data_IF_119872170851
#
_entry.id   IF_119872170851
#
_cell.length_a   1.000
_cell.length_b   1.000
_cell.length_c   1.000
_cell.angle_alpha   90.00
_cell.angle_beta   90.00
_cell.angle_gamma   90.00
#
_symmetry.space_group_name_H-M   'P 1'
#
loop_
_entity.id
_entity.type
_entity.pdbx_description
1 polymer ?
#
# COMPACT_ATOMS: atom_id res chain seq x y z
N UNK A 1 -16.45 20.12 -64.33
CA UNK A 1 -16.33 20.11 -63.41
C UNK A 1 -16.16 19.81 -62.16
N UNK A 2 -15.28 19.78 -61.50
CA UNK A 2 -14.43 19.33 -60.05
C UNK A 2 -14.67 19.56 -58.84
N UNK A 3 -15.00 18.71 -58.55
CA UNK A 3 -15.85 18.30 -56.79
C UNK A 3 -14.14 18.06 -55.81
N UNK A 4 -13.99 19.17 -55.51
CA UNK A 4 -12.53 19.13 -54.38
C UNK A 4 -13.35 18.62 -52.40
N UNK A 5 -13.50 17.17 -52.80
CA UNK A 5 -13.32 16.85 -51.17
C UNK A 5 -12.86 17.03 -50.02
N UNK A 6 -12.75 18.60 -49.06
CA UNK A 6 -12.22 18.23 -48.24
C UNK A 6 -12.43 17.50 -47.06
N UNK A 7 -11.71 16.52 -46.62
CA UNK A 7 -11.33 15.66 -45.30
C UNK A 7 -11.40 16.18 -44.23
N UNK A 8 -12.49 16.72 -43.48
CA UNK A 8 -11.90 17.28 -42.34
C UNK A 8 -11.22 16.28 -40.72
N UNK A 9 -10.15 16.48 -40.48
CA UNK A 9 -9.43 15.60 -39.59
C UNK A 9 -9.88 16.31 -38.41
N UNK A 10 -10.87 15.85 -37.58
CA UNK A 10 -11.13 16.08 -36.22
C UNK A 10 -10.34 15.54 -35.43
N UNK A 11 -9.09 16.26 -34.94
CA UNK A 11 -8.75 15.47 -33.87
C UNK A 11 -9.03 15.61 -32.58
N UNK A 12 -10.03 14.48 -31.78
CA UNK A 12 -10.68 14.30 -30.50
C UNK A 12 -9.47 14.36 -29.20
N UNK A 13 -9.17 15.64 -28.94
CA UNK A 13 -8.84 16.30 -27.99
C UNK A 13 -9.17 15.54 -26.35
N UNK A 14 -9.29 14.46 -25.58
CA UNK A 14 -9.33 14.08 -24.62
C UNK A 14 -9.15 14.72 -23.34
N UNK A 15 -10.19 16.24 -23.01
CA UNK A 15 -9.36 16.75 -22.03
C UNK A 15 -9.72 15.84 -20.94
N UNK A 16 -8.71 15.19 -19.77
CA UNK A 16 -8.66 14.72 -18.85
C UNK A 16 -9.11 15.34 -17.42
N UNK A 17 -10.46 15.71 -17.56
CA UNK A 17 -11.25 16.32 -16.45
C UNK A 17 -10.67 16.06 -15.26
N UNK A 18 -9.54 16.30 -13.83
CA UNK A 18 -9.23 16.31 -13.06
C UNK A 18 -10.59 16.85 -11.83
N UNK A 19 -11.56 16.03 -11.91
CA UNK A 19 -12.51 16.55 -10.54
C UNK A 19 -11.51 16.49 -9.26
N UNK A 20 -11.74 18.12 -8.71
CA UNK A 20 -11.12 17.83 -7.21
C UNK A 20 -12.29 17.15 -6.39
N UNK A 21 -12.47 16.45 -5.35
CA UNK A 21 -13.25 15.95 -4.88
C UNK A 21 -14.03 16.99 -4.24
N UNK A 22 -15.58 17.19 -3.87
CA UNK A 22 -15.94 17.90 -3.07
C UNK A 22 -15.59 18.07 -1.66
N UNK A 23 -15.97 19.46 -1.34
CA UNK A 23 -15.41 19.70 0.52
C UNK A 23 -16.23 18.41 1.02
N UNK A 24 -17.50 17.99 0.30
CA UNK A 24 -18.31 17.03 1.26
C UNK A 24 -17.74 15.72 1.58
N UNK A 25 -17.23 15.21 0.12
CA UNK A 25 -16.27 13.91 -0.24
C UNK A 25 -15.07 14.42 0.82
N UNK A 26 -14.12 14.93 0.74
CA UNK A 26 -13.15 15.29 1.73
C UNK A 26 -13.64 15.41 3.54
N UNK A 27 -14.93 15.68 3.60
CA UNK A 27 -15.33 15.98 4.90
C UNK A 27 -15.75 14.39 5.11
N UNK A 28 -16.54 13.44 4.99
CA UNK A 28 -16.20 12.28 4.43
C UNK A 28 -15.14 11.07 4.76
N UNK A 29 -14.26 11.35 3.89
CA UNK A 29 -13.00 11.15 3.92
C UNK A 29 -12.05 11.55 5.21
N UNK A 30 -11.97 12.49 5.81
CA UNK A 30 -11.81 12.85 7.23
C UNK A 30 -12.24 12.36 8.41
N UNK A 31 -13.14 11.06 8.08
CA UNK A 31 -13.83 10.36 9.15
C UNK A 31 -13.73 9.25 8.93
N UNK A 32 -13.17 8.34 8.04
CA UNK A 32 -13.92 7.23 7.48
C UNK A 32 -12.42 6.27 7.34
N UNK A 33 -11.25 6.62 7.18
CA UNK A 33 -9.85 6.38 7.55
C UNK A 33 -8.33 6.80 7.09
N UNK A 34 -7.85 6.08 7.59
CA UNK A 34 -6.29 6.54 7.41
C UNK A 34 -4.87 5.29 8.27
N UNK A 35 -3.69 5.58 7.01
CA UNK A 35 -2.96 4.53 7.40
C UNK A 35 -1.85 5.83 7.97
N UNK A 36 -1.41 4.88 9.00
CA UNK A 36 -0.19 5.49 9.71
C UNK A 36 1.01 5.09 9.31
N UNK A 37 2.07 6.09 9.58
CA UNK A 37 3.52 4.96 9.17
C UNK A 37 3.79 4.29 10.02
N UNK A 38 4.75 3.33 10.32
CA UNK A 38 5.28 2.28 10.72
C UNK A 38 5.26 2.84 12.41
N UNK A 39 4.29 1.65 13.07
CA UNK A 39 4.81 2.38 14.50
C UNK A 39 5.23 1.38 15.38
N UNK A 40 6.87 0.77 15.26
CA UNK A 40 6.91 0.45 15.83
C UNK A 40 7.07 -0.27 17.19
N UNK A 41 6.74 -1.68 17.77
CA UNK A 41 6.16 -1.92 19.15
C UNK A 41 7.89 -1.77 19.76
N UNK A 42 8.55 -0.80 20.45
CA UNK A 42 9.87 -1.19 21.40
C UNK A 42 9.92 -2.29 22.36
N UNK A 43 9.54 -3.15 22.22
CA UNK A 43 10.17 -4.24 22.62
C UNK A 43 11.62 -4.62 22.89
N UNK A 44 12.71 -3.86 23.38
CA UNK A 44 13.66 -4.19 23.75
C UNK A 44 13.72 -5.44 25.01
N UNK A 45 13.00 -6.60 24.56
CA UNK A 45 13.71 -7.58 25.37
C UNK A 45 14.64 -8.49 25.47
N UNK A 46 15.65 -8.13 26.27
CA UNK A 46 16.29 -9.03 26.87
C UNK A 46 18.28 -8.41 26.34
N UNK A 47 18.89 -7.98 27.34
CA UNK A 47 20.18 -7.74 27.95
C UNK A 47 21.01 -8.81 26.94
N UNK A 48 21.89 -7.54 26.06
CA UNK A 48 22.65 -7.92 24.75
C UNK A 48 23.74 -6.93 24.10
N UNK A 49 24.87 -6.66 24.75
CA UNK A 49 25.49 -5.83 24.11
C UNK A 49 25.53 -5.28 22.55
N UNK A 50 25.69 -4.01 22.17
CA UNK A 50 26.27 -3.18 21.13
C UNK A 50 26.91 -4.16 20.92
N UNK A 51 26.56 -4.78 19.20
CA UNK A 51 27.32 -5.02 18.48
C UNK A 51 27.41 -4.81 17.02
N UNK A 52 28.38 -4.45 16.33
CA UNK A 52 28.41 -3.60 15.15
C UNK A 52 27.94 -4.26 13.95
N UNK A 53 27.19 -3.73 13.41
CA UNK A 53 25.97 -4.20 11.83
C UNK A 53 27.83 -4.42 11.06
N UNK A 54 27.44 -6.48 10.61
CA UNK A 54 28.40 -6.78 9.35
C UNK A 54 28.07 -8.22 9.82
N UNK A 55 27.54 -8.73 9.54
CA UNK A 55 27.04 -10.49 9.30
C UNK A 55 26.10 -10.46 9.10
N UNK A 56 26.29 -11.22 7.53
CA UNK A 56 25.27 -12.06 7.29
C UNK A 56 24.38 -13.03 7.82
N UNK A 57 22.95 -12.79 7.84
CA UNK A 57 22.09 -13.76 8.50
C UNK A 57 21.57 -14.05 9.58
N UNK A 58 20.66 -12.97 10.16
CA UNK A 58 19.94 -13.39 11.10
C UNK A 58 18.87 -12.15 11.17
N UNK A 59 17.73 -12.80 10.14
CA UNK A 59 16.43 -12.75 10.00
C UNK A 59 16.08 -11.99 11.34
N UNK A 60 15.68 -10.87 12.00
CA UNK A 60 14.98 -10.62 12.88
C UNK A 60 13.94 -9.82 12.11
N UNK A 61 12.64 -10.53 13.09
CA UNK A 61 11.17 -10.14 12.91
C UNK A 61 11.52 -9.02 13.60
N UNK A 62 10.89 -7.41 13.21
CA UNK A 62 10.19 -6.62 14.10
C UNK A 62 8.73 -6.70 14.17
N UNK A 63 8.46 -5.72 15.10
CA UNK A 63 7.27 -6.13 15.54
C UNK A 63 6.55 -4.39 15.74
N UNK A 64 5.54 -4.26 14.96
CA UNK A 64 4.65 -3.04 14.88
C UNK A 64 3.09 -3.33 15.31
N UNK A 65 3.00 -2.25 15.88
CA UNK A 65 1.19 -1.96 16.24
C UNK A 65 0.21 -2.69 14.76
N UNK A 66 0.46 -1.77 14.02
CA UNK A 66 -0.34 -1.40 12.71
C UNK A 66 0.09 -2.11 11.47
N UNK A 67 1.61 -2.85 11.32
CA UNK A 67 1.64 -3.32 10.08
C UNK A 67 2.58 -4.88 9.97
N UNK A 68 1.74 -5.76 9.25
CA UNK A 68 2.40 -6.72 8.82
C UNK A 68 3.03 -6.76 7.12
N UNK A 69 4.07 -7.82 7.08
CA UNK A 69 4.83 -8.10 5.55
C UNK A 69 6.39 -7.40 5.99
N UNK A 70 6.84 -7.08 4.54
CA UNK A 70 7.90 -6.60 3.95
C UNK A 70 8.10 -5.32 3.66
N UNK A 71 9.24 -4.47 4.51
CA UNK A 71 9.74 -3.09 4.13
C UNK A 71 11.15 -3.66 3.83
N UNK A 72 11.35 -2.83 2.47
CA UNK A 72 12.64 -2.72 2.15
C UNK A 72 13.28 -1.04 3.12
N UNK A 73 14.17 -0.95 3.80
CA UNK A 73 13.85 0.04 4.67
C UNK A 73 15.28 1.40 3.94
N UNK A 74 15.69 0.97 3.26
CA UNK A 74 16.32 1.80 2.30
C UNK A 74 16.56 0.94 0.16
N UNK A 75 17.34 1.93 0.07
CA UNK A 75 17.63 1.91 -1.77
C UNK A 75 19.08 1.21 -1.72
N UNK A 76 19.54 0.76 -2.99
CA UNK A 76 21.04 1.52 -3.34
C UNK A 76 21.35 2.75 -2.94
N UNK A 77 22.74 2.94 -2.41
CA UNK A 77 23.38 3.96 -2.28
C UNK A 77 23.26 4.79 -3.73
N UNK A 78 22.43 6.03 -3.17
CA UNK A 78 22.21 6.87 -4.01
C UNK A 78 21.37 6.82 -5.32
N UNK A 79 20.40 6.44 -4.77
CA UNK A 79 19.35 5.68 -5.25
C UNK A 79 17.45 6.21 -4.45
N UNK A 80 17.32 6.27 -5.02
CA UNK A 80 15.75 6.30 -4.57
C UNK A 80 14.70 5.23 -5.65
N UNK A 81 13.82 4.76 -4.54
CA UNK A 81 12.45 3.89 -5.23
C UNK A 81 11.59 4.69 -5.65
N UNK A 82 11.31 4.59 -6.87
CA UNK A 82 10.87 5.02 -7.77
C UNK A 82 9.09 4.19 -8.22
N UNK A 83 9.29 3.12 -8.21
CA UNK A 83 7.90 2.26 -8.46
C UNK A 83 8.36 1.31 -7.56
N UNK A 84 6.76 0.17 -6.83
CA UNK A 84 6.32 -0.33 -6.42
C UNK A 84 5.26 -1.43 -6.96
N UNK A 85 5.47 -2.44 -6.85
CA UNK A 85 4.90 -3.39 -7.25
C UNK A 85 4.09 -4.80 -6.65
N UNK A 86 2.97 -5.33 -6.53
CA UNK A 86 2.39 -6.47 -6.07
C UNK A 86 1.09 -6.75 -6.76
N UNK A 87 0.74 -7.95 -6.46
CA UNK A 87 -0.69 -8.90 -7.13
C UNK A 87 -0.68 -9.69 -6.09
N UNK A 88 -1.87 -9.73 -5.54
CA UNK A 88 -2.58 -10.68 -4.20
C UNK A 88 -3.75 -11.29 -4.69
N UNK A 89 -4.20 -12.35 -4.07
CA UNK A 89 -6.12 -12.42 -4.38
C UNK A 89 -6.72 -12.20 -3.12
N UNK A 90 -7.71 -11.35 -3.19
CA UNK A 90 -8.54 -10.63 -2.37
C UNK A 90 -9.15 -11.81 -1.42
N UNK A 91 -9.04 -11.51 0.43
CA UNK A 91 -9.12 -12.75 0.68
C UNK A 91 -10.75 -12.77 1.09
N UNK A 92 -11.09 -13.72 2.00
CA UNK A 92 -12.55 -13.69 2.35
C UNK A 92 -12.27 -13.24 4.23
N UNK A 93 -12.37 -12.36 4.81
CA UNK A 93 -12.32 -12.17 6.16
C UNK A 93 -13.15 -12.92 6.59
N UNK A 94 -13.26 -13.48 8.36
CA UNK A 94 -13.98 -14.45 8.69
C UNK A 94 -13.68 -14.41 10.75
N UNK A 95 -14.69 -14.81 10.83
CA UNK A 95 -14.45 -14.85 12.41
C UNK A 95 -15.62 -13.30 12.87
N UNK A 96 -15.16 -12.77 13.99
CA UNK A 96 -16.27 -11.38 14.70
C UNK A 96 -16.17 -10.50 13.52
N UNK A 97 -16.44 -9.42 13.62
CA UNK A 97 -16.68 -7.94 13.69
C UNK A 97 -15.13 -7.72 13.08
N UNK A 98 -15.03 -6.88 11.67
CA UNK A 98 -13.34 -6.80 12.13
C UNK A 98 -13.05 -5.86 10.47
N UNK A 99 -12.04 -5.47 10.87
CA UNK A 99 -11.42 -5.01 9.38
C UNK A 99 -9.81 -5.05 8.88
N UNK A 100 -9.38 -4.96 8.03
CA UNK A 100 -7.82 -5.25 7.24
C UNK A 100 -7.92 -4.37 6.34
N UNK A 101 -6.32 -4.15 5.92
CA UNK A 101 -6.14 -3.45 4.38
C UNK A 101 -5.18 -4.39 4.17
N UNK A 102 -4.79 -4.75 2.58
CA UNK A 102 -3.85 -4.96 2.00
C UNK A 102 -2.93 -3.90 1.05
N UNK A 103 -1.98 -3.55 1.16
CA UNK A 103 -1.74 -2.48 0.15
C UNK A 103 0.11 -2.93 -0.14
N UNK A 104 0.82 -1.66 -1.17
CA UNK A 104 2.09 -1.50 -1.12
C UNK A 104 2.35 -0.05 -1.54
N UNK A 105 3.54 0.35 -0.87
CA UNK A 105 3.98 2.19 -0.68
C UNK A 105 5.12 1.98 -0.81
N UNK A 106 4.99 3.51 -0.73
CA UNK A 106 6.58 3.94 -0.96
C UNK A 106 6.83 5.34 -0.13
N UNK A 107 7.42 4.67 0.92
CA UNK A 107 8.31 5.81 2.30
C UNK A 107 6.96 5.48 3.00
N UNK A 108 7.30 5.92 4.40
CA UNK A 108 6.36 5.37 5.42
C UNK A 108 6.95 4.58 6.69
N UNK A 109 7.94 4.55 6.95
CA UNK A 109 8.84 3.84 7.51
C UNK A 109 10.08 4.64 8.10
N UNK A 110 11.33 4.79 7.92
CA UNK A 110 12.09 5.56 8.07
C UNK A 110 12.15 7.18 7.33
N UNK A 111 11.28 7.32 6.72
CA UNK A 111 10.65 8.61 5.90
C UNK A 111 9.11 8.08 6.25
N UNK A 112 8.99 8.68 6.88
CA UNK A 112 7.72 8.22 8.05
C UNK A 112 7.02 9.87 7.80
N UNK A 113 7.65 11.00 7.37
CA UNK A 113 6.70 12.22 6.85
C UNK A 113 5.44 12.08 5.59
N UNK A 114 5.50 11.05 4.80
CA UNK A 114 4.61 10.66 3.80
C UNK A 114 4.76 9.21 3.35
N UNK A 115 3.76 8.64 2.42
CA UNK A 115 3.39 7.36 2.28
C UNK A 115 2.45 7.95 0.50
N UNK A 116 3.29 7.43 -0.27
CA UNK A 116 2.49 7.44 -1.93
C UNK A 116 1.57 5.69 -2.03
N UNK A 117 0.73 4.80 -1.44
CA UNK A 117 0.13 4.02 -1.55
C UNK A 117 -1.19 3.54 -2.00
N UNK A 118 -1.75 2.32 -2.27
CA UNK A 118 -2.98 2.03 -2.24
C UNK A 118 -3.38 0.93 -2.08
N UNK A 119 -4.15 0.23 -1.60
CA UNK A 119 -4.69 -0.80 -1.07
C UNK A 119 -6.25 -1.41 -1.49
N UNK A 120 -6.33 -2.76 -1.09
CA UNK A 120 -8.01 -3.01 -0.70
C UNK A 120 -7.95 -3.21 0.63
N UNK A 121 -9.44 -2.87 1.22
CA UNK A 121 -9.62 -3.05 2.88
C UNK A 121 -10.78 -4.19 2.48
N UNK A 122 -10.97 -4.87 3.20
CA UNK A 122 -11.66 -6.03 3.48
C UNK A 122 -12.25 -6.22 4.76
N UNK A 123 -13.35 -5.86 5.36
CA UNK A 123 -14.33 -5.90 5.87
C UNK A 123 -15.34 -6.84 6.30
N UNK A 124 -15.46 -7.68 7.57
CA UNK A 124 -16.63 -8.23 7.70
C UNK A 124 -17.45 -7.34 9.23
N UNK A 125 -18.41 -7.06 8.96
CA UNK A 125 -19.63 -6.47 9.99
C UNK A 125 -20.84 -7.37 9.85
N UNK A 126 -21.71 -7.29 11.58
CA UNK A 126 -22.66 -8.11 11.41
C UNK A 126 -23.06 -9.73 10.30
N UNK A 127 -22.10 -10.16 10.33
CA UNK A 127 -21.39 -11.60 9.71
C UNK A 127 -21.51 -11.08 7.78
N UNK A 128 -21.68 -9.90 7.29
CA UNK A 128 -21.79 -9.61 5.62
C UNK A 128 -19.94 -9.34 5.57
N UNK A 129 -19.72 -9.36 4.58
CA UNK A 129 -18.33 -9.25 4.05
C UNK A 129 -18.34 -8.26 3.09
N UNK A 130 -17.47 -7.00 3.12
CA UNK A 130 -17.59 -5.62 1.74
C UNK A 130 -15.71 -5.71 1.53
N UNK A 131 -15.83 -4.72 0.74
CA UNK A 131 -14.36 -4.54 -0.02
C UNK A 131 -14.21 -3.31 -0.22
N UNK A 132 -13.51 -2.34 -0.21
CA UNK A 132 -13.12 -1.26 -0.45
C UNK A 132 -11.89 -1.25 -0.94
N UNK A 133 -11.75 -0.34 -2.39
CA UNK A 133 -10.33 -0.11 -3.11
C UNK A 133 -9.90 1.36 -2.66
N UNK A 134 -8.44 1.56 -2.08
CA UNK A 134 -8.33 2.76 -1.93
C UNK A 134 -7.18 3.11 -2.51
N UNK A 135 -6.52 4.47 -2.22
CA UNK A 135 -5.11 5.31 -2.66
C UNK A 135 -5.06 6.44 -1.64
N UNK A 136 -3.68 7.00 -1.35
CA UNK A 136 -3.44 7.62 -0.59
C UNK A 136 -2.38 8.04 -0.42
N UNK A 137 -1.96 9.63 -0.46
CA UNK A 137 -0.69 10.38 -0.04
C UNK A 137 -0.84 10.44 1.60
N UNK A 138 -0.16 10.17 2.20
CA UNK A 138 -0.29 10.65 3.53
C UNK A 138 0.67 12.09 3.66
N UNK A 139 0.15 12.66 4.49
CA UNK A 139 -0.65 12.78 6.01
C UNK A 139 -2.12 13.04 5.22
N UNK A 140 -2.84 12.61 3.74
CA UNK A 140 -4.24 13.42 3.34
C UNK A 140 -5.11 11.79 4.13
N UNK A 141 -5.65 11.83 4.02
CA UNK A 141 -6.52 10.58 3.96
C UNK A 141 -6.60 9.69 2.76
N UNK A 142 -7.10 8.43 3.41
CA UNK A 142 -7.47 7.33 2.31
C UNK A 142 -8.63 7.52 1.69
N UNK A 143 -8.57 7.50 0.11
CA UNK A 143 -10.02 7.68 -0.89
C UNK A 143 -10.42 6.93 -1.60
N UNK A 144 -11.60 6.27 -1.47
CA UNK A 144 -11.77 5.08 -2.13
C UNK A 144 -11.74 5.27 -3.86
N UNK A 145 -11.34 3.98 -4.54
CA UNK A 145 -11.49 4.59 -5.95
C UNK A 145 -13.10 4.18 -6.62
N UNK A 146 -13.61 4.87 -7.34
CA UNK A 146 -15.05 4.73 -7.84
C UNK A 146 -15.41 3.75 -8.94
N UNK A 147 -16.14 3.15 -9.16
CA UNK A 147 -16.62 2.42 -10.14
C UNK A 147 -15.68 1.16 -10.37
N UNK A 148 -14.79 0.23 -9.27
CA UNK A 148 -13.56 -0.59 -9.33
C UNK A 148 -14.42 -1.34 -8.10
N UNK A 149 -15.18 -2.21 -8.57
CA UNK A 149 -15.70 -3.13 -8.23
C UNK A 149 -14.87 -4.63 -7.90
N UNK A 150 -14.80 -4.31 -6.29
CA UNK A 150 -13.66 -6.05 -5.93
C UNK A 150 -14.74 -6.77 -5.24
N UNK A 151 -14.30 -8.30 -5.21
CA UNK A 151 -14.86 -9.01 -4.78
C UNK A 151 -14.24 -10.36 -3.91
N UNK A 152 -14.34 -11.32 -2.99
CA UNK A 152 -13.33 -12.42 -2.68
C UNK A 152 -12.83 -13.01 -3.85
N UNK A 153 -11.69 -13.34 -3.67
CA UNK A 153 -11.09 -14.07 -4.59
C UNK A 153 -10.50 -13.53 -6.30
N UNK A 154 -10.88 -12.12 -6.22
CA UNK A 154 -10.13 -11.56 -7.07
C UNK A 154 -8.52 -11.45 -7.10
N UNK A 155 -8.12 -11.53 -7.95
CA UNK A 155 -6.56 -11.22 -8.38
C UNK A 155 -6.47 -9.18 -8.69
N UNK A 156 -5.43 -8.91 -7.60
CA UNK A 156 -5.88 -7.50 -7.87
C UNK A 156 -4.14 -7.44 -7.91
N UNK A 157 -3.52 -6.42 -8.80
CA UNK A 157 -2.32 -5.81 -9.07
C UNK A 157 -2.17 -4.16 -8.84
N UNK A 158 -1.07 -3.77 -7.95
CA UNK A 158 -1.13 -2.95 -7.55
C UNK A 158 0.40 -2.17 -8.14
N UNK A 159 0.10 -0.99 -8.70
CA UNK A 159 1.35 -0.30 -8.84
C UNK A 159 1.53 0.76 -8.73
N UNK A 160 2.50 1.52 -8.09
CA UNK A 160 2.96 2.74 -7.29
C UNK A 160 4.00 3.20 -8.53
N UNK A 161 3.93 4.41 -9.07
CA UNK A 161 4.78 5.13 -9.39
C UNK A 161 4.86 6.19 -9.28
N UNK A 162 6.05 6.61 -8.61
CA UNK A 162 6.51 8.25 -8.11
C UNK A 162 7.62 9.25 -9.66
N UNK A 163 6.73 10.03 -10.11
CA UNK A 163 6.94 10.56 -10.96
C UNK A 163 8.23 11.28 -11.02
N UNK A 164 8.23 12.16 -9.69
CA UNK A 164 9.43 12.65 -8.73
C UNK A 164 8.28 12.90 -7.44
N UNK A 165 9.50 13.48 -6.51
CA UNK A 165 9.25 13.76 -4.85
C UNK A 165 8.10 14.57 -4.57
N UNK A 166 7.45 14.76 -5.52
CA UNK A 166 5.77 15.81 -5.45
C UNK A 166 4.62 15.19 -6.16
N UNK A 167 4.81 14.52 -7.25
CA UNK A 167 3.91 14.03 -7.70
C UNK A 167 4.23 12.22 -8.09
N UNK A 168 2.80 11.67 -8.24
CA UNK A 168 3.00 10.30 -8.46
C UNK A 168 1.82 9.82 -8.81
N UNK A 169 1.56 8.27 -9.19
CA UNK A 169 0.19 7.84 -9.48
C UNK A 169 0.22 5.95 -9.20
N UNK A 170 -1.02 5.69 -8.62
CA UNK A 170 -1.17 4.35 -8.01
C UNK A 170 -2.00 4.01 -8.98
N UNK A 171 -2.28 2.60 -9.74
CA UNK A 171 -2.96 1.71 -10.23
C UNK A 171 -3.27 0.93 -9.83
N UNK A 172 -4.73 0.43 -9.97
CA UNK A 172 -5.39 -0.82 -9.23
C UNK A 172 -5.75 -1.41 -10.40
N UNK A 173 -5.48 -2.77 -10.89
CA UNK A 173 -5.86 -3.70 -12.23
C UNK A 173 -6.12 -5.07 -11.27
N UNK A 174 -7.69 -5.05 -11.43
CA UNK A 174 -8.43 -6.30 -11.57
C UNK A 174 -8.30 -7.61 -12.58
N UNK A 175 -7.23 -8.73 -11.99
CA UNK A 175 -7.42 -9.72 -13.35
C UNK A 175 -8.45 -9.96 -13.92
N UNK A 176 -9.21 -10.76 -12.73
CA UNK A 176 -10.30 -11.29 -13.39
C UNK A 176 -11.71 -10.63 -14.45
N UNK A 177 -11.74 -9.42 -13.90
CA UNK A 177 -12.64 -8.06 -15.01
C UNK A 177 -11.69 -7.99 -16.24
N UNK A 178 -10.85 -7.42 -16.03
CA UNK A 178 -9.58 -6.72 -16.86
C UNK A 178 -9.83 -4.99 -16.77
N UNK A 179 -10.74 -4.98 -15.94
CA UNK A 179 -10.98 -3.32 -15.44
C UNK A 179 -9.73 -3.15 -14.56
N UNK A 180 -9.06 -1.57 -14.76
CA UNK A 180 -8.34 -0.95 -14.27
C UNK A 180 -8.75 0.54 -13.78
N UNK A 181 -7.88 1.18 -12.62
CA UNK A 181 -7.98 2.44 -12.49
C UNK A 181 -6.86 3.12 -11.87
N UNK A 182 -6.80 4.22 -12.32
CA UNK A 182 -5.43 5.00 -12.01
C UNK A 182 -5.90 6.45 -11.03
N UNK A 183 -4.97 6.62 -10.37
CA UNK A 183 -5.27 7.91 -9.54
C UNK A 183 -3.72 8.81 -9.74
N UNK A 184 -4.01 9.82 -10.14
CA UNK A 184 -2.77 10.82 -10.22
C UNK A 184 -2.61 11.67 -9.04
N UNK A 185 -1.88 12.00 -8.15
CA UNK A 185 -1.73 12.24 -6.53
C UNK A 185 -0.45 13.59 -7.13
N UNK A 186 -0.72 14.53 -5.86
CA UNK A 186 0.35 15.44 -5.87
C UNK A 186 0.72 15.12 -4.27
N UNK A 187 2.07 15.92 -3.78
CA UNK A 187 2.27 15.80 -2.35
C UNK A 187 0.90 16.95 -1.83
N UNK A 188 0.84 16.31 -0.54
CA UNK A 188 -0.25 17.33 0.32
C UNK A 188 0.36 18.64 0.39
N UNK A 189 1.51 18.44 0.96
CA UNK A 189 2.33 19.95 1.40
C UNK A 189 3.92 19.45 1.04
N UNK A 190 5.18 20.32 1.08
CA UNK A 190 6.09 20.08 1.38
C UNK A 190 7.12 19.40 2.11
N UNK A 191 6.61 18.64 3.27
CA UNK A 191 6.75 18.29 4.34
C UNK A 191 6.92 16.81 4.08
N UNK A 192 5.44 16.43 3.72
CA UNK A 192 4.58 15.50 2.77
C UNK A 192 5.52 14.84 1.14
N UNK A 193 6.90 15.37 0.94
CA UNK A 193 7.56 15.04 -0.35
C UNK A 193 8.17 13.59 -0.34
N UNK A 194 8.14 12.77 -1.27
CA UNK A 194 9.08 11.45 -1.42
C UNK A 194 10.03 11.49 -1.06
N UNK A 195 10.73 11.16 0.00
CA UNK A 195 12.09 10.30 -0.31
C UNK A 195 12.51 9.28 -0.91
N UNK A 196 11.71 8.64 -1.23
CA UNK A 196 11.81 7.00 -1.95
C UNK A 196 12.71 6.46 -1.50
N UNK A 197 12.90 6.49 0.01
CA UNK A 197 13.70 5.64 1.17
C UNK A 197 13.05 4.20 1.23
N UNK A 198 12.00 4.14 1.61
CA UNK A 198 11.52 2.80 1.86
C UNK A 198 10.56 2.43 0.70
N UNK A 199 10.27 0.94 0.32
CA UNK A 199 8.93 0.38 -0.25
C UNK A 199 9.02 -0.75 0.21
N UNK A 200 7.38 -1.35 0.56
CA UNK A 200 6.43 -2.27 1.18
C UNK A 200 5.45 -2.88 0.61
N UNK A 201 5.38 -3.85 0.99
CA UNK A 201 3.94 -4.66 0.89
C UNK A 201 3.31 -5.01 2.42
N UNK A 202 2.54 -4.80 2.58
CA UNK A 202 1.94 -4.51 3.83
C UNK A 202 0.44 -5.18 4.08
N UNK A 203 -0.14 -5.76 5.11
CA UNK A 203 -1.28 -6.74 5.83
C UNK A 203 -1.41 -5.23 7.14
N UNK A 204 -2.37 -3.99 6.99
CA UNK A 204 -2.28 -3.37 8.35
C UNK A 204 -3.56 -3.21 9.18
N UNK A 205 -4.09 -3.13 10.29
CA UNK A 205 -4.44 -2.59 11.20
C UNK A 205 -4.76 -1.19 11.62
N UNK A 206 -5.65 -0.68 10.20
CA UNK A 206 -5.93 0.94 9.99
C UNK A 206 -6.61 1.37 10.69
N UNK A 207 -6.56 2.82 10.93
CA UNK A 207 -7.30 3.62 11.82
C UNK A 207 -8.58 4.04 11.05
N UNK A 208 -9.46 4.31 12.15
CA UNK A 208 -10.57 4.64 11.80
C UNK A 208 -10.83 5.67 12.71
N UNK A 209 -11.64 7.17 12.64
CA UNK A 209 -11.72 8.39 13.11
C UNK A 209 -10.55 8.68 14.67
N UNK A 210 -9.62 7.64 14.59
CA UNK A 210 -7.93 8.18 15.31
C UNK A 210 -7.76 7.24 15.93
N UNK A 211 -8.30 5.65 16.44
CA UNK A 211 -8.34 4.96 16.70
C UNK A 211 -7.65 3.26 15.69
N UNK A 212 -7.01 2.44 16.45
CA UNK A 212 -7.09 1.36 15.22
C UNK A 212 -8.62 0.56 14.84
N UNK A 213 -8.64 -0.22 14.16
CA UNK A 213 -9.66 -0.66 13.71
C UNK A 213 -9.90 -2.13 14.53
N UNK A 214 -11.11 -2.76 15.09
CA UNK A 214 -11.15 -4.31 15.36
C UNK A 214 -10.08 -5.41 14.08
N UNK A 215 -8.63 -5.97 14.12
CA UNK A 215 -8.21 -6.17 13.17
C UNK A 215 -8.86 -7.50 12.99
N UNK A 216 -9.24 -7.84 11.84
CA UNK A 216 -10.31 -8.92 11.07
C UNK A 216 -8.68 -10.20 10.66
N UNK A 217 -9.59 -11.11 11.41
CA UNK A 217 -9.14 -12.65 10.83
C UNK A 217 -9.44 -12.79 9.14
N UNK A 218 -8.63 -11.89 8.28
CA UNK A 218 -8.45 -12.03 6.51
C UNK A 218 -7.77 -13.49 6.50
N UNK A 219 -7.20 -14.63 7.34
CA UNK A 219 -6.20 -15.73 6.88
C UNK A 219 -4.94 -15.63 6.34
N UNK A 220 -5.12 -15.37 4.74
CA UNK A 220 -3.73 -15.03 4.67
C UNK A 220 -3.50 -14.25 3.34
N UNK A 221 -2.92 -13.29 2.95
CA UNK A 221 -2.83 -12.84 2.22
C UNK A 221 -1.02 -13.22 1.51
N UNK A 222 -1.11 -13.35 0.18
CA UNK A 222 0.34 -13.83 -0.54
C UNK A 222 0.14 -12.06 -1.54
N UNK A 223 1.46 -11.42 -1.55
CA UNK A 223 1.60 -10.87 -2.58
C UNK A 223 2.54 -11.30 -3.42
N UNK A 224 2.41 -11.58 -4.84
CA UNK A 224 3.00 -12.21 -5.64
C UNK A 224 3.36 -11.17 -6.48
N UNK A 225 4.63 -11.28 -7.54
CA UNK A 225 5.04 -10.67 -8.75
C UNK A 225 5.64 -9.37 -7.44
N UNK A 226 5.75 -9.42 -6.50
CA UNK A 226 6.40 -8.35 -5.67
C UNK A 226 7.72 -7.81 -5.89
N UNK A 227 7.96 -6.59 -5.94
CA UNK A 227 9.32 -5.81 -6.50
C UNK A 227 9.33 -4.10 -6.82
N UNK A 228 10.23 -3.93 -6.11
CA UNK A 228 10.55 -2.29 -5.98
C UNK A 228 11.72 -1.80 -7.32
N UNK A 229 11.69 -0.59 -7.65
CA UNK A 229 12.40 -0.49 -8.54
C UNK A 229 13.14 0.95 -8.14
N UNK A 230 14.08 1.00 -8.78
CA UNK A 230 15.15 2.06 -9.06
C UNK A 230 15.14 2.58 -10.12
N UNK A 231 15.98 3.72 -10.62
CA UNK A 231 16.71 4.40 -11.57
C UNK A 231 17.00 3.28 -12.37
N UNK A 232 18.11 2.16 -11.77
CA UNK A 232 18.82 1.33 -12.63
C UNK A 232 18.77 -0.37 -11.84
N UNK A 233 17.79 -0.39 -10.63
CA UNK A 233 17.92 -1.97 -10.16
C UNK A 233 16.53 -2.04 -10.25
N UNK A 234 15.97 -3.01 -9.77
CA UNK A 234 14.83 -3.68 -9.20
C UNK A 234 15.35 -4.96 -8.10
N UNK A 235 14.72 -4.69 -6.74
CA UNK A 235 14.42 -5.55 -6.02
C UNK A 235 13.15 -6.15 -5.62
N UNK A 236 13.34 -7.57 -5.07
CA UNK A 236 12.52 -7.89 -4.11
C UNK A 236 12.69 -8.20 -2.87
N UNK A 237 11.44 -8.61 -2.34
CA UNK A 237 10.86 -8.41 -0.46
C UNK A 237 12.06 -8.90 0.19
N UNK A 238 13.08 -10.26 0.00
CA UNK A 238 14.03 -10.33 0.24
C UNK A 238 15.24 -9.99 0.48
N UNK A 239 15.30 -8.49 -0.20
CA UNK A 239 16.21 -7.37 0.36
C UNK A 239 15.71 -6.67 1.73
N UNK A 240 14.86 -6.70 2.12
CA UNK A 240 14.01 -6.21 2.92
C UNK A 240 14.12 -6.87 4.46
N UNK A 241 13.14 -6.37 5.79
CA UNK A 241 12.98 -6.90 6.58
C UNK A 241 11.61 -7.29 7.41
N UNK A 242 11.23 -8.43 7.63
CA UNK A 242 9.88 -8.92 8.31
C UNK A 242 9.59 -8.41 8.94
N UNK A 243 8.51 -7.95 9.16
CA UNK A 243 7.34 -6.96 10.10
C UNK A 243 6.09 -7.97 10.92
N UNK A 244 5.95 -8.05 11.99
CA UNK A 244 4.83 -8.47 11.99
C UNK A 244 3.99 -7.71 13.27
N UNK A 245 2.34 -8.02 12.72
CA UNK A 245 1.65 -7.20 14.10
C UNK A 245 1.65 -7.77 15.42
N UNK A 246 1.90 -6.78 16.69
CA UNK A 246 2.02 -7.27 18.02
C UNK A 246 1.15 -6.24 18.74
N UNK A 247 0.27 -6.21 19.50
CA UNK A 247 -0.65 -5.97 20.06
C UNK A 247 -0.99 -6.50 21.93
N UNK A 248 -0.91 -5.70 22.74
CA UNK A 248 -0.97 -6.30 23.94
C UNK A 248 -0.22 -7.43 24.58
N UNK A 249 0.90 -7.46 23.40
CA UNK A 249 2.20 -8.43 23.94
C UNK A 249 1.56 -9.77 23.22
N UNK A 250 0.61 -10.18 22.21
CA UNK A 250 0.02 -11.38 21.43
C UNK A 250 0.58 -10.91 19.78
N UNK A 251 1.38 -11.85 19.05
CA UNK A 251 1.92 -11.65 18.04
C UNK A 251 0.62 -12.27 17.40
N UNK A 252 0.02 -11.50 16.31
CA UNK A 252 -1.17 -11.59 15.82
C UNK A 252 -0.94 -11.67 14.20
N UNK A 253 0.02 -12.10 13.54
CA UNK A 253 0.36 -12.35 12.34
C UNK A 253 1.88 -12.79 12.27
N UNK A 254 1.71 -13.79 11.13
CA UNK A 254 3.45 -14.13 10.63
C UNK A 254 3.48 -14.06 9.42
N UNK A 255 4.83 -13.41 8.85
CA UNK A 255 5.23 -13.35 8.02
C UNK A 255 6.49 -13.78 7.09
N UNK A 256 6.22 -14.09 6.02
CA UNK A 256 7.33 -14.77 5.62
C UNK A 256 7.71 -14.55 3.71
N UNK A 257 8.58 -14.18 3.17
CA UNK A 257 9.36 -13.93 1.92
C UNK A 257 9.99 -14.75 1.06
N UNK A 258 9.78 -14.19 -0.17
CA UNK A 258 11.05 -14.62 -0.81
C UNK A 258 11.53 -13.27 -2.11
N UNK A 259 12.30 -13.92 -2.86
CA UNK A 259 12.76 -12.47 -3.78
C UNK A 259 11.59 -12.15 -4.35
N UNK A 260 10.61 -12.86 -4.92
CA UNK A 260 8.84 -12.02 -5.74
C UNK A 260 7.86 -12.20 -5.02
N UNK A 261 7.88 -12.68 -4.04
CA UNK A 261 6.46 -12.64 -2.68
C UNK A 261 6.54 -12.03 -1.62
N UNK A 262 5.30 -11.53 -0.76
CA UNK A 262 5.31 -11.49 0.96
C UNK A 262 3.89 -12.50 1.17
N UNK A 263 4.15 -12.98 1.69
CA UNK A 263 3.13 -14.05 2.89
C UNK A 263 2.71 -13.59 4.37
N UNK A 264 1.88 -13.25 3.95
CA UNK A 264 1.30 -12.21 5.58
C UNK A 264 0.30 -13.32 5.96
N UNK A 265 0.01 -14.16 7.44
CA UNK A 265 -1.11 -15.08 7.77
C UNK A 265 -1.28 -14.25 9.20
N UNK A 266 -2.90 -14.46 9.39
CA UNK A 266 -3.14 -14.03 10.44
C UNK A 266 -2.95 -15.54 11.69
N UNK A 267 -2.57 -14.94 12.93
CA UNK A 267 -2.35 -16.47 13.55
C UNK A 267 -3.87 -16.51 14.53
#
# INVERSE_FOLDING_TARGET
MKFSTLLFSGALVASVATARPSRLVERQARRFRGSRPFSGSSHMSGNGSSESYGAKGITHDEYSENWSGVIIESPPSGQNFTSVTGTFVVPTPSGSDGSASAWVGIDGDTASQSILQAGVDFTIKGGKVSYDSWYEWYPNYAYDFSNFAISAGNTITINILSNNSTHGSVTLINKNTGKSVTQILSAPSSSAALKGQNAEWIVEDYEQGGNLVTFANFGTVTFTNASASTSSKTLGPNSGIKVNIEQNGKVLTSTNDTSNSVTVKHS
#
